data_IF_949665125261
#
_entry.id   IF_949665125261
#
_cell.length_a   1.000
_cell.length_b   1.000
_cell.length_c   1.000
_cell.angle_alpha   90.00
_cell.angle_beta   90.00
_cell.angle_gamma   90.00
#
_symmetry.space_group_name_H-M   'P 1'
#
loop_
_entity.id
_entity.type
_entity.pdbx_description
1 polymer ?
#
# COMPACT_ATOMS: atom_id res chain seq x y z
N UNK A 1 -35.35 0.33 -40.82
CA UNK A 1 -35.21 0.53 -38.99
C UNK A 1 -35.07 1.92 -39.37
N UNK A 2 -36.34 2.63 -38.60
CA UNK A 2 -36.56 3.68 -38.22
C UNK A 2 -35.59 4.34 -37.83
N UNK A 3 -35.85 5.51 -38.08
CA UNK A 3 -34.28 6.74 -37.71
C UNK A 3 -34.48 7.11 -35.96
N UNK A 4 -36.13 6.78 -35.63
CA UNK A 4 -35.84 6.62 -34.62
C UNK A 4 -35.80 5.77 -33.29
N UNK A 5 -34.67 4.85 -33.87
CA UNK A 5 -34.43 3.09 -32.96
C UNK A 5 -33.22 3.57 -33.34
N UNK A 6 -32.62 4.31 -33.95
CA UNK A 6 -30.74 4.77 -34.31
C UNK A 6 -30.42 5.57 -33.06
N UNK A 7 -31.08 6.62 -33.20
CA UNK A 7 -30.94 7.78 -32.25
C UNK A 7 -30.96 7.22 -30.37
N UNK A 8 -31.99 6.39 -30.33
CA UNK A 8 -31.88 5.46 -28.70
C UNK A 8 -30.56 4.97 -28.73
N UNK A 9 -29.79 3.95 -29.77
CA UNK A 9 -28.61 3.04 -29.44
C UNK A 9 -27.87 4.24 -29.54
N UNK A 10 -27.29 5.13 -30.20
CA UNK A 10 -26.51 6.50 -29.95
C UNK A 10 -26.30 7.15 -28.78
N UNK A 11 -27.32 7.57 -28.44
CA UNK A 11 -28.23 7.91 -26.69
C UNK A 11 -27.34 6.72 -25.59
N UNK A 12 -27.67 5.68 -26.00
CA UNK A 12 -27.39 4.10 -25.07
C UNK A 12 -25.43 4.23 -24.95
N UNK A 13 -25.08 4.42 -26.08
CA UNK A 13 -23.75 4.27 -25.97
C UNK A 13 -23.24 5.30 -25.72
N UNK A 14 -23.46 6.47 -25.86
CA UNK A 14 -22.77 7.28 -25.12
C UNK A 14 -23.08 7.96 -23.87
N UNK A 15 -23.67 7.22 -23.18
CA UNK A 15 -24.39 7.26 -21.71
C UNK A 15 -23.26 6.15 -21.43
N UNK A 16 -23.05 4.92 -21.87
CA UNK A 16 -21.87 3.77 -21.47
C UNK A 16 -20.49 4.44 -21.72
N UNK A 17 -20.24 5.15 -22.30
CA UNK A 17 -19.16 5.96 -22.80
C UNK A 17 -18.87 6.86 -21.45
N UNK A 18 -19.52 7.06 -21.13
CA UNK A 18 -19.66 8.66 -20.28
C UNK A 18 -19.35 8.29 -18.60
N UNK A 19 -19.93 6.65 -18.60
CA UNK A 19 -20.04 6.51 -16.79
C UNK A 19 -18.96 5.59 -16.14
N UNK A 20 -17.23 5.77 -17.16
CA UNK A 20 -16.01 5.62 -16.42
C UNK A 20 -15.08 6.77 -16.87
N UNK A 21 -15.55 7.27 -16.09
CA UNK A 21 -14.36 8.33 -15.28
C UNK A 21 -13.98 7.66 -14.52
N UNK A 22 -12.69 6.89 -14.51
CA UNK A 22 -11.96 6.69 -13.31
C UNK A 22 -11.43 7.95 -12.98
N UNK A 23 -11.56 8.14 -11.81
CA UNK A 23 -10.90 9.67 -10.94
C UNK A 23 -9.82 9.14 -11.28
N UNK A 24 -9.26 11.15 -11.52
CA UNK A 24 -8.08 10.97 -11.22
C UNK A 24 -7.43 10.20 -10.26
N UNK A 25 -6.01 9.56 -10.48
CA UNK A 25 -5.47 9.05 -9.36
C UNK A 25 -4.50 9.66 -8.49
N UNK A 26 -5.01 10.43 -7.50
CA UNK A 26 -4.25 10.89 -6.56
C UNK A 26 -3.41 10.42 -5.65
N UNK A 27 -1.83 10.08 -5.19
CA UNK A 27 -1.41 9.57 -4.16
C UNK A 27 -1.83 10.24 -3.12
N UNK A 28 -2.38 11.77 -2.56
CA UNK A 28 -2.81 12.03 -1.83
C UNK A 28 -4.14 11.68 -1.47
N UNK A 29 -4.97 10.57 -1.54
CA UNK A 29 -5.75 9.94 -1.13
C UNK A 29 -5.05 8.96 -0.23
N UNK A 30 -4.07 8.48 -0.07
CA UNK A 30 -3.27 7.17 0.86
C UNK A 30 -2.60 8.01 1.77
N UNK A 31 -2.62 9.56 2.15
CA UNK A 31 -1.94 10.19 2.88
C UNK A 31 -2.94 10.48 4.40
N UNK A 32 -2.16 10.23 5.11
CA UNK A 32 -2.90 10.22 6.29
C UNK A 32 -2.64 9.06 7.61
N UNK A 33 -3.51 9.12 8.36
CA UNK A 33 -3.24 8.01 9.82
C UNK A 33 -3.86 6.39 9.47
N UNK A 34 -3.23 5.60 9.91
CA UNK A 34 -3.28 4.19 9.55
C UNK A 34 -3.75 3.22 11.16
N UNK A 35 -4.72 3.00 11.87
CA UNK A 35 -5.00 2.36 12.86
C UNK A 35 -4.33 0.72 12.01
N UNK A 36 -3.50 0.63 12.88
CA UNK A 36 -2.48 -1.00 12.14
C UNK A 36 -2.46 -2.17 13.34
N UNK A 37 -2.83 -3.30 13.19
CA UNK A 37 -2.80 -4.65 13.80
C UNK A 37 -1.09 -5.04 13.51
N UNK A 38 -0.20 -4.77 14.32
CA UNK A 38 1.15 -4.78 14.13
C UNK A 38 1.40 -6.78 14.45
N UNK A 39 2.44 -7.56 13.57
CA UNK A 39 2.28 -8.90 13.92
C UNK A 39 4.16 -8.80 14.22
N UNK A 40 4.17 -9.14 15.06
CA UNK A 40 5.83 -10.23 15.04
C UNK A 40 5.80 -11.48 15.21
N UNK A 41 6.54 -11.85 13.85
CA UNK A 41 6.82 -13.38 13.94
C UNK A 41 8.61 -13.42 14.10
N UNK A 42 9.09 -14.26 15.04
CA UNK A 42 10.72 -14.37 15.64
C UNK A 42 11.12 -15.47 15.48
N UNK A 43 11.85 -15.30 14.66
CA UNK A 43 12.72 -17.13 14.42
C UNK A 43 14.10 -16.57 14.88
N UNK A 44 14.53 -17.99 15.77
CA UNK A 44 16.10 -17.88 16.02
C UNK A 44 16.46 -19.26 15.57
N UNK A 45 17.62 -19.68 14.86
CA UNK A 45 18.35 -20.71 14.54
C UNK A 45 17.83 -21.68 16.39
N UNK A 46 16.74 -23.10 16.10
CA UNK A 46 17.23 -24.29 16.89
C UNK A 46 15.90 -23.65 18.18
N UNK A 47 15.04 -22.45 17.89
CA UNK A 47 14.01 -22.11 19.01
C UNK A 47 12.97 -22.06 18.40
N UNK A 48 11.20 -22.03 18.82
CA UNK A 48 10.13 -22.44 18.76
C UNK A 48 10.12 -21.04 17.99
N UNK A 49 9.25 -20.63 17.04
CA UNK A 49 8.81 -19.40 17.20
C UNK A 49 8.04 -18.57 17.85
N UNK A 50 8.07 -17.51 17.93
CA UNK A 50 7.17 -16.56 18.88
C UNK A 50 6.48 -15.38 18.09
N UNK A 51 5.27 -15.30 18.00
CA UNK A 51 4.40 -14.35 17.77
C UNK A 51 3.59 -13.27 18.99
N UNK A 52 4.12 -11.94 18.21
CA UNK A 52 3.86 -11.01 19.61
C UNK A 52 2.66 -9.75 18.54
N UNK A 53 1.63 -9.55 18.99
CA UNK A 53 0.40 -8.75 18.17
C UNK A 53 0.41 -7.82 18.99
N UNK A 54 0.59 -5.98 17.95
CA UNK A 54 0.40 -4.82 18.68
C UNK A 54 -0.66 -3.83 18.12
N UNK A 55 -0.92 -2.93 18.54
CA UNK A 55 -1.62 -1.83 17.76
C UNK A 55 -0.53 -0.74 17.71
N UNK A 56 -0.79 -0.07 16.39
CA UNK A 56 -0.03 0.77 16.29
C UNK A 56 -0.47 1.88 15.69
N UNK A 57 -0.21 3.15 15.58
CA UNK A 57 -0.99 4.19 13.76
C UNK A 57 0.54 4.10 13.18
N UNK A 58 -0.10 3.72 11.52
CA UNK A 58 0.63 3.87 10.63
C UNK A 58 1.13 5.23 10.14
N UNK A 59 1.56 6.17 9.87
CA UNK A 59 1.81 7.57 9.40
C UNK A 59 2.16 7.66 7.99
N UNK A 60 1.25 7.96 7.05
CA UNK A 60 1.39 8.02 5.47
C UNK A 60 1.81 9.77 5.48
N UNK A 61 2.52 9.56 4.42
CA UNK A 61 3.24 11.23 4.22
C UNK A 61 3.37 10.89 2.41
N UNK A 62 2.65 11.81 1.74
CA UNK A 62 2.97 12.27 0.09
C UNK A 62 4.33 13.13 0.68
N UNK A 63 5.19 12.65 -0.23
CA UNK A 63 6.61 13.67 -0.40
C UNK A 63 6.72 13.57 -2.07
N UNK A 64 5.91 13.18 -3.34
CA UNK A 64 5.79 13.91 -4.40
C UNK A 64 5.06 12.50 -5.33
N UNK A 65 4.83 12.46 -6.60
CA UNK A 65 3.73 11.66 -6.97
C UNK A 65 4.37 10.01 -7.40
N UNK A 66 5.71 9.80 -7.02
CA UNK A 66 5.79 8.72 -6.70
C UNK A 66 6.71 7.96 -5.61
N UNK A 67 6.05 8.81 -4.58
CA UNK A 67 6.92 8.43 -3.38
C UNK A 67 6.07 8.90 -2.43
N UNK A 68 6.17 8.18 -1.11
CA UNK A 68 5.84 7.95 0.01
C UNK A 68 6.69 8.18 1.38
N UNK A 69 6.29 8.64 2.40
CA UNK A 69 7.22 7.95 3.41
C UNK A 69 6.22 7.30 4.49
N UNK A 70 6.53 6.83 4.66
CA UNK A 70 6.01 5.91 6.09
C UNK A 70 7.49 5.65 6.81
N UNK A 71 6.79 5.71 8.38
CA UNK A 71 8.13 5.48 9.58
C UNK A 71 9.46 6.45 9.19
N UNK A 72 10.61 6.52 8.86
CA UNK A 72 11.57 7.06 8.65
C UNK A 72 12.03 6.63 7.13
N UNK A 73 11.04 5.74 6.25
CA UNK A 73 11.87 5.24 5.17
C UNK A 73 11.33 5.94 4.17
N UNK A 74 11.30 6.35 2.78
CA UNK A 74 11.38 6.92 1.82
C UNK A 74 10.88 5.62 0.96
N UNK A 75 9.55 5.56 0.13
CA UNK A 75 9.23 4.20 -0.44
C UNK A 75 8.85 4.40 -1.83
N UNK A 76 9.44 4.01 -2.75
CA UNK A 76 8.96 4.17 -4.26
C UNK A 76 7.41 3.66 -4.59
N UNK A 77 6.96 4.45 -4.92
CA UNK A 77 5.20 4.05 -4.84
C UNK A 77 4.83 4.16 -6.31
N UNK A 78 4.18 2.97 -6.67
CA UNK A 78 3.83 2.86 -8.01
C UNK A 78 1.81 3.07 -7.89
N UNK A 79 1.35 4.08 -8.90
CA UNK A 79 0.26 4.55 -8.85
C UNK A 79 -0.82 3.53 -9.05
N UNK A 80 0.01 2.69 -10.50
CA UNK A 80 -1.10 1.60 -10.68
C UNK A 80 -1.72 0.94 -9.76
N UNK A 81 -0.47 -0.01 -9.53
CA UNK A 81 -0.83 -1.26 -8.54
C UNK A 81 -0.94 -0.68 -7.01
N UNK A 82 -0.93 0.05 -7.25
CA UNK A 82 -1.43 0.72 -5.28
C UNK A 82 -0.29 -0.04 -4.57
N UNK A 83 1.14 -0.01 -5.30
CA UNK A 83 2.08 -0.88 -4.05
C UNK A 83 3.63 0.51 -4.02
N UNK A 84 3.94 0.29 -2.79
CA UNK A 84 5.40 0.43 -2.30
C UNK A 84 6.02 -0.48 -1.93
N UNK A 85 7.50 0.32 -1.76
CA UNK A 85 8.57 -0.33 -1.92
C UNK A 85 9.65 0.02 -1.41
N UNK A 86 10.46 0.03 -0.59
CA UNK A 86 11.65 0.66 0.10
C UNK A 86 12.47 0.58 -1.12
N UNK A 87 13.14 1.67 -1.70
CA UNK A 87 14.75 1.76 -2.48
C UNK A 87 15.74 2.00 -1.78
N UNK A 88 16.35 0.98 -1.87
CA UNK A 88 17.88 0.32 -1.24
C UNK A 88 18.82 1.44 -1.29
N UNK A 89 18.47 1.88 -2.49
CA UNK A 89 19.62 3.60 -2.82
C UNK A 89 18.81 4.58 -1.85
N UNK A 90 17.71 4.71 -1.52
CA UNK A 90 17.18 5.87 -0.53
C UNK A 90 17.15 5.50 0.48
N UNK A 91 17.35 4.36 0.97
CA UNK A 91 17.18 4.02 2.41
C UNK A 91 18.44 3.57 3.58
N UNK A 92 19.93 3.51 3.13
CA UNK A 92 20.58 3.27 3.47
C UNK A 92 21.42 3.27 4.92
N UNK A 93 21.18 2.28 5.56
CA UNK A 93 21.51 1.94 7.01
C UNK A 93 19.96 2.01 7.65
N UNK A 94 18.63 1.78 6.99
CA UNK A 94 17.40 1.45 7.23
C UNK A 94 17.40 0.11 8.49
N UNK A 95 16.81 0.37 9.58
CA UNK A 95 16.80 -1.03 10.28
C UNK A 95 16.12 -1.83 9.57
N UNK A 96 15.28 -1.59 8.62
CA UNK A 96 14.08 -2.68 7.64
C UNK A 96 15.33 -3.09 6.57
N UNK A 97 15.09 -4.27 6.32
CA UNK A 97 14.92 -4.93 5.29
C UNK A 97 13.97 -5.52 5.00
N UNK A 98 13.43 -4.56 3.18
CA UNK A 98 13.03 -5.75 2.41
C UNK A 98 11.41 -5.00 2.69
N UNK A 99 10.91 -3.47 3.15
CA UNK A 99 9.77 -2.96 3.72
C UNK A 99 9.40 -2.70 2.19
N UNK A 100 8.16 -3.46 2.16
CA UNK A 100 6.87 -3.07 1.13
C UNK A 100 5.63 -3.56 1.36
N UNK A 101 4.61 -3.42 1.19
CA UNK A 101 3.15 -2.92 0.94
C UNK A 101 2.31 -2.78 -0.23
N UNK A 102 1.20 -2.04 -0.24
CA UNK A 102 0.22 -1.80 -0.72
C UNK A 102 -1.05 -1.14 -0.41
N UNK A 103 -1.36 -0.69 -0.83
CA UNK A 103 -3.33 -0.17 -0.59
C UNK A 103 -4.26 -0.85 -1.51
N UNK A 104 -5.43 -1.40 -0.23
CA UNK A 104 -6.61 -1.80 -0.93
C UNK A 104 -7.82 -0.76 -0.49
N UNK A 105 -8.41 -0.27 -0.98
CA UNK A 105 -9.53 1.27 -0.07
C UNK A 105 -9.02 2.08 0.49
N UNK A 106 -9.18 2.11 1.95
CA UNK A 106 -9.13 2.87 2.68
C UNK A 106 -7.61 1.55 3.63
N UNK A 107 -7.25 0.62 3.15
CA UNK A 107 -6.80 -0.16 4.01
C UNK A 107 -5.26 -0.09 3.79
N UNK A 108 -4.40 -0.27 4.72
CA UNK A 108 -3.00 -0.84 4.38
C UNK A 108 -2.19 -1.99 4.56
N UNK A 109 -1.23 -2.43 4.33
CA UNK A 109 -1.12 -3.35 4.11
C UNK A 109 0.75 -3.54 4.05
N UNK A 110 1.31 -3.95 5.00
CA UNK A 110 2.80 -3.67 5.09
C UNK A 110 3.45 -4.93 5.52
N UNK A 111 4.87 -5.49 4.63
CA UNK A 111 4.96 -6.82 4.78
C UNK A 111 6.89 -5.98 5.33
N UNK A 112 7.57 -6.61 5.97
CA UNK A 112 9.01 -6.09 6.51
C UNK A 112 9.78 -7.48 7.17
N UNK A 113 10.85 -7.00 7.12
CA UNK A 113 11.91 -7.71 7.57
C UNK A 113 13.10 -7.61 8.60
N UNK A 114 13.45 -7.70 9.60
CA UNK A 114 14.54 -7.18 10.98
C UNK A 114 15.67 -8.34 11.25
N UNK A 115 16.61 -8.30 10.44
CA UNK A 115 17.46 -9.42 11.36
C UNK A 115 18.81 -9.61 10.00
N UNK A 116 19.68 -10.77 10.30
CA UNK A 116 20.51 -11.32 10.08
C UNK A 116 20.68 -12.56 9.57
N UNK A 117 21.93 -13.36 9.10
CA UNK A 117 22.14 -15.01 8.43
C UNK A 117 21.56 -15.88 9.39
N UNK A 118 21.50 -15.23 10.83
CA UNK A 118 21.27 -16.27 11.74
C UNK A 118 19.87 -16.14 12.71
N UNK A 119 19.02 -15.18 12.03
CA UNK A 119 17.63 -14.94 12.70
C UNK A 119 16.58 -13.47 12.53
N UNK A 120 16.37 -13.51 12.63
CA UNK A 120 15.59 -12.12 12.20
C UNK A 120 14.10 -12.51 12.53
N UNK A 121 13.25 -11.70 12.53
CA UNK A 121 11.84 -10.86 12.70
C UNK A 121 10.84 -10.66 11.64
N UNK A 122 10.10 -11.44 11.03
CA UNK A 122 9.31 -10.82 10.12
C UNK A 122 8.27 -10.03 10.87
N UNK A 123 7.50 -8.93 10.09
CA UNK A 123 6.55 -7.95 11.04
C UNK A 123 5.74 -7.53 9.51
N UNK A 124 4.14 -7.70 10.19
CA UNK A 124 3.74 -7.74 9.02
C UNK A 124 2.68 -6.26 9.83
N UNK A 125 2.01 -5.34 8.90
CA UNK A 125 1.20 -4.63 9.66
C UNK A 125 -0.66 -4.73 8.21
N UNK A 126 -1.23 -5.00 9.28
CA UNK A 126 -2.64 -4.61 8.43
C UNK A 126 -3.56 -3.79 9.39
N UNK A 127 -4.08 -2.61 8.32
CA UNK A 127 -4.69 -1.22 9.25
C UNK A 127 -5.53 -0.98 8.25
N UNK A 128 -6.22 0.44 8.31
CA UNK A 128 -7.50 0.85 8.16
C UNK A 128 -7.16 2.31 8.33
N UNK A 129 -7.66 3.32 7.73
CA UNK A 129 -7.47 4.69 7.89
C UNK A 129 -8.37 5.20 8.59
N UNK A 130 -7.78 5.70 9.51
CA UNK A 130 -8.99 6.72 10.48
C UNK A 130 -9.16 8.38 10.06
#
# INVERSE_FOLDING_TARGET
MKAKNLILIVALFLYCTACKKEKPFHVIDYSGDYLTLKTKETQYFGEPSRSHDTIEIVHVTVIDTSHIQIFDLKLTFDSETKKFQMNSTLNQGARYRYFTGYFVEDSIYISSFIGGLSGGTSIRYKGKKI
#
